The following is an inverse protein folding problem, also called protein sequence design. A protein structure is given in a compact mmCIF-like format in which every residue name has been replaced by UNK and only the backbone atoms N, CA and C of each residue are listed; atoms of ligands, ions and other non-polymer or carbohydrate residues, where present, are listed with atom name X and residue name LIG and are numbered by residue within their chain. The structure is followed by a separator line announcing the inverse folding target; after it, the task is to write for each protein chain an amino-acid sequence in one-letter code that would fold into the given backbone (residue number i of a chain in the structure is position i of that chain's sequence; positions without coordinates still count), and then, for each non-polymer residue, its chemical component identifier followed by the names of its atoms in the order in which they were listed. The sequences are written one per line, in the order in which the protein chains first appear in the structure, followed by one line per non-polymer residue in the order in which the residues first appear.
data_IF_464142963475
#
_entry.id   IF_464142963475
#
_cell.length_a   1.000
_cell.length_b   1.000
_cell.length_c   1.000
_cell.angle_alpha   90.00
_cell.angle_beta   90.00
_cell.angle_gamma   90.00
#
_symmetry.space_group_name_H-M   'P 1'
#
loop_
_entity.id
_entity.type
_entity.pdbx_description
1 polymer ?
#
# COMPACT_ATOMS: atom_id res chain seq x y z
N UNK A 1 18.70 -13.42 -6.49
CA UNK A 1 19.03 -11.90 -6.24
C UNK A 1 18.60 -11.12 -4.94
N UNK A 2 19.32 -9.93 -4.24
CA UNK A 2 19.27 -9.15 -3.22
C UNK A 2 17.89 -7.58 -3.95
N UNK A 3 16.78 -7.68 -3.88
CA UNK A 3 15.67 -7.09 -4.33
C UNK A 3 15.83 -5.79 -3.72
N UNK A 4 15.74 -4.34 -4.33
CA UNK A 4 15.21 -3.14 -3.70
C UNK A 4 13.85 -2.80 -3.49
N UNK A 5 13.41 -2.41 -2.11
CA UNK A 5 11.73 -2.65 -2.12
C UNK A 5 11.72 -1.06 -1.61
N UNK A 6 10.64 -0.46 -2.01
CA UNK A 6 10.06 0.51 -0.85
C UNK A 6 8.51 0.18 -0.56
N UNK A 7 8.84 0.30 0.59
CA UNK A 7 7.08 0.51 1.74
C UNK A 7 6.94 1.36 2.22
N UNK A 8 5.79 2.26 2.03
CA UNK A 8 4.95 3.18 2.60
C UNK A 8 4.08 2.34 3.89
N UNK A 9 3.95 2.98 5.03
CA UNK A 9 3.24 2.82 6.23
C UNK A 9 3.80 1.14 7.18
N UNK A 10 4.87 1.13 6.89
CA UNK A 10 5.23 0.08 8.07
C UNK A 10 5.44 -0.30 9.45
N UNK A 11 4.99 0.78 10.41
CA UNK A 11 5.22 0.84 11.73
C UNK A 11 4.13 0.31 12.15
N UNK A 12 3.00 -0.47 11.76
CA UNK A 12 2.39 -1.47 12.27
C UNK A 12 1.80 -2.81 11.19
N UNK A 13 0.99 -3.47 11.63
CA UNK A 13 0.00 -4.74 10.79
C UNK A 13 0.68 -4.94 9.71
N UNK A 14 -0.11 -4.88 8.36
CA UNK A 14 0.91 -5.43 6.91
C UNK A 14 1.75 -4.96 6.55
N UNK A 15 2.60 -3.37 6.70
CA UNK A 15 3.32 -2.95 6.45
C UNK A 15 4.40 -3.49 6.81
N UNK A 16 4.24 -3.61 8.59
CA UNK A 16 5.41 -4.04 9.51
C UNK A 16 5.92 -5.34 9.03
N UNK A 17 4.59 -6.66 8.76
CA UNK A 17 5.04 -8.05 8.54
C UNK A 17 5.52 -8.19 7.09
N UNK A 18 5.03 -7.19 5.89
CA UNK A 18 5.71 -7.57 4.70
C UNK A 18 7.52 -6.85 5.07
N UNK A 19 7.67 -5.83 5.81
CA UNK A 19 8.95 -4.91 5.75
C UNK A 19 9.67 -6.29 6.51
N UNK A 20 9.44 -6.96 7.86
CA UNK A 20 10.07 -8.40 8.18
C UNK A 20 10.20 -9.60 6.86
N UNK A 21 9.23 -9.56 6.34
CA UNK A 21 9.58 -10.94 5.74
C UNK A 21 10.68 -10.48 4.49
N UNK A 22 10.74 -9.50 4.07
CA UNK A 22 11.70 -8.83 3.12
C UNK A 22 12.95 -9.04 3.66
N UNK A 23 13.37 -8.78 4.66
CA UNK A 23 14.53 -8.60 5.09
C UNK A 23 14.75 -10.04 5.90
N UNK A 24 14.00 -11.04 6.26
CA UNK A 24 14.33 -12.64 6.01
C UNK A 24 14.73 -13.04 5.45
N UNK A 25 14.65 -12.79 3.99
CA UNK A 25 15.14 -12.82 2.77
C UNK A 25 15.75 -12.58 2.58
N UNK A 26 16.65 -11.18 2.84
CA UNK A 26 18.28 -10.65 2.72
C UNK A 26 17.40 -9.59 1.71
N UNK A 27 16.66 -8.82 1.75
CA UNK A 27 16.72 -7.72 0.51
C UNK A 27 16.74 -6.76 1.30
N UNK A 28 16.78 -5.26 0.17
CA UNK A 28 17.01 -4.23 1.15
C UNK A 28 15.61 -3.15 0.95
N UNK A 29 16.00 -2.74 2.38
CA UNK A 29 13.98 -1.67 2.46
C UNK A 29 14.08 -0.46 2.41
N UNK A 30 13.35 0.42 1.60
CA UNK A 30 13.42 1.66 1.89
C UNK A 30 12.12 1.64 1.90
N UNK A 31 11.64 2.44 3.78
CA UNK A 31 10.37 2.75 3.95
C UNK A 31 10.09 4.28 4.40
N UNK A 32 9.18 4.50 4.21
CA UNK A 32 8.03 5.98 4.57
C UNK A 32 6.92 5.54 5.18
N UNK A 33 7.60 6.32 6.34
CA UNK A 33 6.52 6.16 7.75
C UNK A 33 6.40 7.36 7.97
N UNK A 34 4.73 7.84 8.61
CA UNK A 34 4.27 8.83 9.62
C UNK A 34 4.63 8.98 10.31
N UNK A 35 4.53 7.89 11.20
CA UNK A 35 4.71 7.77 12.94
C UNK A 35 5.62 6.51 13.26
N UNK A 36 7.15 6.86 13.38
CA UNK A 36 8.10 5.66 13.61
C UNK A 36 7.68 5.16 15.04
N UNK A 37 7.40 3.67 14.98
CA UNK A 37 7.25 3.40 16.33
C UNK A 37 8.60 2.33 16.74
N UNK A 38 8.39 1.79 18.36
CA UNK A 38 9.63 1.40 18.70
C UNK A 38 9.72 0.12 18.07
N UNK A 39 8.82 -0.92 17.72
CA UNK A 39 9.11 -1.64 16.98
C UNK A 39 9.70 -2.05 15.64
N UNK A 40 9.52 -0.58 15.00
CA UNK A 40 10.13 -0.56 13.70
C UNK A 40 11.78 0.19 13.68
N UNK A 41 11.84 0.67 14.94
CA UNK A 41 13.30 1.09 15.35
C UNK A 41 13.95 0.00 15.42
N UNK A 42 13.21 -1.11 16.16
CA UNK A 42 13.85 -2.09 16.55
C UNK A 42 14.33 -3.10 15.57
N UNK A 43 13.18 -3.18 14.87
CA UNK A 43 13.82 -3.89 13.54
C UNK A 43 14.83 -2.96 12.51
N UNK A 44 15.34 -1.73 12.52
CA UNK A 44 16.27 -0.76 11.81
C UNK A 44 17.67 -1.16 12.75
N UNK A 45 17.70 -1.16 13.64
CA UNK A 45 18.57 -1.57 14.73
C UNK A 45 19.29 -3.11 14.43
N UNK A 46 17.99 -3.81 14.27
CA UNK A 46 18.83 -5.23 13.98
C UNK A 46 19.00 -5.43 12.31
N UNK A 47 18.98 -4.85 11.57
CA UNK A 47 19.24 -4.71 10.05
C UNK A 47 19.43 -3.17 9.59
N UNK A 48 20.36 -2.62 9.88
CA UNK A 48 21.34 -1.36 9.99
C UNK A 48 21.35 -1.12 8.50
N UNK A 49 22.02 -1.97 7.72
CA UNK A 49 22.68 -2.41 6.04
C UNK A 49 21.50 -2.88 5.53
N UNK A 50 20.48 -3.16 5.88
CA UNK A 50 19.34 -3.25 5.28
C UNK A 50 17.97 -2.69 5.17
N UNK A 51 17.69 -1.89 5.91
CA UNK A 51 16.60 -0.97 6.68
C UNK A 51 17.69 0.28 6.75
N UNK A 52 16.54 0.57 5.66
CA UNK A 52 16.23 2.43 5.59
C UNK A 52 15.02 2.90 5.94
N UNK A 53 14.72 4.02 7.52
CA UNK A 53 13.30 4.22 7.80
C UNK A 53 13.47 5.39 7.80
N UNK A 54 12.53 6.23 7.23
CA UNK A 54 12.64 7.58 6.72
C UNK A 54 11.06 8.15 7.23
N UNK A 55 11.22 9.09 8.47
CA UNK A 55 9.58 9.23 8.74
C UNK A 55 8.85 10.51 7.44
N UNK A 56 7.90 10.55 7.09
CA UNK A 56 6.99 11.19 6.12
C UNK A 56 5.48 10.72 6.29
N UNK A 57 5.18 12.12 5.94
CA UNK A 57 3.42 12.28 5.79
C UNK A 57 3.22 12.35 4.21
N UNK A 58 2.73 11.40 3.91
CA UNK A 58 2.76 11.04 2.24
C UNK A 58 1.24 12.40 2.03
N UNK A 59 0.86 13.26 3.21
CA UNK A 59 -0.29 14.08 2.89
C UNK A 59 0.59 15.25 2.46
N UNK A 60 2.01 15.28 2.45
CA UNK A 60 3.00 16.56 2.28
C UNK A 60 3.29 16.58 0.98
N UNK A 61 3.49 16.92 0.27
CA UNK A 61 4.12 16.65 -1.32
C UNK A 61 5.74 17.25 -0.79
N UNK A 62 6.41 18.28 -0.39
CA UNK A 62 6.90 17.88 -0.12
C UNK A 62 8.16 17.34 0.71
N UNK A 63 7.99 16.14 2.05
CA UNK A 63 8.42 15.58 2.73
C UNK A 63 8.36 14.30 1.59
N UNK A 64 7.53 13.77 0.96
CA UNK A 64 7.72 12.69 -0.10
C UNK A 64 8.69 13.59 -0.91
N UNK A 65 9.14 14.42 -1.20
CA UNK A 65 9.93 14.58 -2.49
C UNK A 65 11.31 14.49 -2.12
N UNK A 66 11.14 15.16 -0.97
CA UNK A 66 12.78 14.95 -0.34
C UNK A 66 13.14 13.87 -0.20
N UNK A 67 12.00 13.11 0.87
CA UNK A 67 13.00 11.61 1.09
C UNK A 67 12.98 10.30 -0.22
N UNK A 68 11.93 10.51 -1.04
CA UNK A 68 12.10 9.99 -2.62
C UNK A 68 13.47 10.41 -3.12
N UNK A 69 13.51 12.04 -3.24
CA UNK A 69 14.84 12.64 -4.03
C UNK A 69 16.21 11.56 -2.81
N UNK A 70 15.78 11.22 -1.82
CA UNK A 70 17.38 10.87 -1.00
C UNK A 70 17.44 9.20 -1.62
N UNK A 71 16.30 9.32 -2.05
CA UNK A 71 16.39 7.63 -2.58
C UNK A 71 16.94 7.44 -3.89
N UNK A 72 16.48 8.50 -4.55
CA UNK A 72 17.28 8.74 -6.08
C UNK A 72 18.10 8.43 -6.00
N UNK A 73 18.77 9.64 -4.98
CA UNK A 73 20.56 9.60 -5.25
C UNK A 73 21.59 8.77 -4.40
N UNK A 74 20.85 7.32 -4.47
CA UNK A 74 21.27 6.35 -3.68
C UNK A 74 21.77 5.31 -5.76
N UNK A 75 21.19 5.78 -6.32
CA UNK A 75 21.25 4.97 -7.58
C UNK A 75 20.99 3.40 -7.90
N UNK A 76 20.06 3.54 -6.95
CA UNK A 76 19.32 1.74 -7.24
C UNK A 76 17.75 1.87 -7.48
N UNK A 77 17.46 1.11 -8.29
CA UNK A 77 16.42 1.12 -9.17
C UNK A 77 15.46 0.04 -8.09
N UNK A 78 13.99 0.25 -8.03
CA UNK A 78 13.35 -0.74 -7.98
C UNK A 78 12.95 -1.54 -8.56
N UNK A 79 12.51 -2.80 -7.47
CA UNK A 79 12.16 -3.69 -8.00
C UNK A 79 10.84 -4.02 -7.40
N UNK A 80 10.63 -3.80 -6.08
CA UNK A 80 9.32 -3.60 -5.64
C UNK A 80 8.26 -2.30 -4.73
N UNK A 81 7.48 -1.83 -5.21
CA UNK A 81 6.94 -0.72 -4.26
C UNK A 81 5.86 -1.23 -4.06
N UNK A 82 5.39 -1.08 -2.67
CA UNK A 82 4.06 -1.66 -1.56
C UNK A 82 3.92 0.01 -1.49
N UNK A 83 2.09 0.38 -2.15
CA UNK A 83 1.84 1.75 -0.81
C UNK A 83 0.61 0.62 -0.22
N UNK A 84 0.97 0.83 1.07
CA UNK A 84 0.26 0.03 2.08
C UNK A 84 -0.12 1.21 3.08
N UNK A 85 0.54 2.06 3.34
CA UNK A 85 -0.56 3.22 4.35
C UNK A 85 -1.42 3.44 3.41
N UNK A 86 -2.21 3.91 4.90
CA UNK A 86 -3.57 4.59 4.67
C UNK A 86 -4.28 4.88 5.62
N UNK A 87 -5.13 5.62 6.17
CA UNK A 87 -6.09 6.20 7.08
C UNK A 87 -7.43 5.69 7.01
N UNK A 88 -8.21 5.44 8.09
CA UNK A 88 -9.52 5.15 8.28
C UNK A 88 -10.30 5.44 9.70
N UNK A 89 -11.39 6.43 9.60
CA UNK A 89 -11.64 6.72 11.08
C UNK A 89 -13.03 6.09 11.26
N UNK A 90 -12.93 5.19 12.37
CA UNK A 90 -14.09 4.86 13.00
C UNK A 90 -15.20 5.84 12.44
N UNK A 91 -15.38 7.40 13.01
CA UNK A 91 -16.07 8.08 12.82
C UNK A 91 -17.10 8.11 11.28
N UNK A 92 -16.14 7.60 10.31
CA UNK A 92 -17.07 7.36 8.94
C UNK A 92 -18.09 6.41 8.77
N UNK A 93 -17.93 5.28 9.89
CA UNK A 93 -19.27 5.00 9.70
C UNK A 93 -20.67 5.20 10.45
N UNK A 94 -21.22 6.72 9.28
CA UNK A 94 -22.30 7.24 9.90
C UNK A 94 -22.94 7.92 8.40
N UNK A 95 -24.45 7.82 8.49
CA UNK A 95 -25.24 8.21 7.80
C UNK A 95 -24.98 9.57 6.96
N UNK A 96 -25.20 10.03 5.57
CA UNK A 96 -24.60 10.88 4.83
C UNK A 96 -25.26 11.89 5.78
N UNK A 97 -25.88 12.50 6.26
CA UNK A 97 -26.40 13.77 6.94
C UNK A 97 -25.83 13.94 8.27
N UNK A 98 -24.35 12.80 8.79
CA UNK A 98 -23.79 12.73 9.78
C UNK A 98 -22.31 13.29 9.23
N UNK A 99 -22.39 13.33 7.64
CA UNK A 99 -21.36 12.89 7.16
C UNK A 99 -20.13 14.10 7.35
N UNK A 100 -18.96 14.64 7.52
CA UNK A 100 -18.28 15.55 7.99
C UNK A 100 -17.58 15.62 6.37
N UNK A 101 -18.09 16.59 5.66
CA UNK A 101 -17.18 15.83 4.32
C UNK A 101 -15.88 16.65 3.89
N UNK A 102 -16.00 18.20 4.86
CA UNK A 102 -14.43 18.48 4.52
C UNK A 102 -13.54 17.45 5.05
N UNK A 103 -13.99 17.04 6.63
CA UNK A 103 -12.77 15.80 6.76
C UNK A 103 -12.61 14.70 6.25
N UNK A 104 -13.12 14.36 5.51
CA UNK A 104 -13.13 13.41 3.76
C UNK A 104 -11.97 13.76 2.63
N UNK A 105 -11.25 14.84 2.85
CA UNK A 105 -10.69 15.57 2.41
C UNK A 105 -8.83 14.95 2.57
N UNK A 106 -9.11 14.59 3.94
CA UNK A 106 -7.66 14.21 5.01
C UNK A 106 -7.38 12.69 4.05
N UNK A 107 -8.66 11.93 3.80
CA UNK A 107 -8.58 10.30 3.42
C UNK A 107 -8.12 10.68 1.91
N UNK A 108 -8.89 11.80 1.31
CA UNK A 108 -8.39 11.44 -0.02
C UNK A 108 -7.03 12.15 -0.56
N UNK A 109 -6.42 12.95 0.78
CA UNK A 109 -4.88 13.35 0.72
C UNK A 109 -4.06 12.08 1.09
N UNK A 110 -4.04 11.31 1.66
CA UNK A 110 -3.58 10.19 2.10
C UNK A 110 -3.35 9.15 1.38
N UNK A 111 -4.73 8.52 1.22
CA UNK A 111 -5.44 7.51 0.66
C UNK A 111 -5.18 7.05 -0.69
N UNK A 112 -4.93 8.67 -1.53
CA UNK A 112 -5.35 8.49 -2.66
C UNK A 112 -4.21 9.48 -3.71
N UNK A 113 -3.81 10.50 -2.96
CA UNK A 113 -2.93 11.80 -3.32
C UNK A 113 -1.69 10.87 -2.45
N UNK A 114 -1.25 10.35 -1.72
CA UNK A 114 -0.24 10.38 -0.81
C UNK A 114 0.75 8.98 -2.27
N UNK A 115 0.18 8.08 -2.33
CA UNK A 115 0.59 7.32 -3.00
C UNK A 115 0.84 7.22 -4.34
N UNK A 116 0.06 8.15 -5.02
CA UNK A 116 0.45 9.32 -6.51
C UNK A 116 1.99 9.87 -6.40
N UNK A 117 1.44 10.95 -4.83
CA UNK A 117 3.28 11.55 -5.00
C UNK A 117 4.28 10.77 -5.10
N UNK A 118 4.34 9.45 -4.35
CA UNK A 118 5.44 7.86 -3.90
C UNK A 118 5.79 7.77 -5.45
N UNK A 119 4.67 7.15 -6.21
CA UNK A 119 4.85 6.99 -7.68
C UNK A 119 5.18 7.77 -8.66
N UNK A 120 4.65 9.11 -8.41
CA UNK A 120 5.43 10.35 -9.76
C UNK A 120 6.97 10.72 -8.98
N UNK A 121 7.31 10.28 -7.50
CA UNK A 121 8.92 10.32 -7.16
C UNK A 121 9.44 9.27 -7.98
N UNK A 122 9.24 7.94 -7.99
CA UNK A 122 9.59 6.86 -8.50
C UNK A 122 9.69 6.67 -10.07
N UNK A 123 9.18 7.41 -10.55
CA UNK A 123 9.54 7.32 -12.21
C UNK A 123 10.60 6.91 -12.55
N UNK A 124 11.77 7.43 -12.19
CA UNK A 124 13.16 7.37 -12.88
C UNK A 124 13.98 5.90 -11.66
N UNK A 125 12.89 5.61 -11.00
CA UNK A 125 13.82 4.29 -10.21
C UNK A 125 13.14 2.89 -11.07
N UNK A 126 11.78 3.49 -11.62
CA UNK A 126 11.62 1.70 -12.40
C UNK A 126 12.13 1.32 -13.32
N UNK A 127 12.10 0.10 -13.46
CA UNK A 127 12.84 -0.74 -14.41
C UNK A 127 12.00 -1.81 -15.07
N UNK A 128 12.18 -2.14 -16.20
CA UNK A 128 11.29 -2.97 -16.67
C UNK A 128 11.74 -4.48 -15.41
N UNK A 129 10.16 -4.96 -14.77
CA UNK A 129 9.96 -5.95 -14.29
C UNK A 129 9.78 -5.49 -12.96
N UNK A 130 9.68 -4.29 -12.57
CA UNK A 130 9.40 -3.37 -11.17
C UNK A 130 8.02 -3.48 -11.16
N UNK A 131 7.31 -4.49 -9.83
CA UNK A 131 6.04 -4.59 -9.58
C UNK A 131 5.64 -2.89 -8.21
N UNK A 132 4.54 -3.06 -8.52
CA UNK A 132 4.14 -1.71 -7.95
C UNK A 132 2.55 -2.89 -7.03
N UNK A 133 2.61 -2.50 -6.21
CA UNK A 133 1.78 -3.38 -5.24
C UNK A 133 0.99 -1.80 -4.52
N UNK A 134 -0.63 -1.62 -5.35
CA UNK A 134 -1.27 -0.90 -4.24
C UNK A 134 -2.12 -1.35 -3.41
N UNK A 135 -2.28 -1.27 -1.75
CA UNK A 135 -3.06 -1.75 -1.42
C UNK A 135 -4.42 -0.70 -1.52
N UNK A 136 -5.18 -1.22 -1.77
CA UNK A 136 -6.61 -0.63 -1.56
C UNK A 136 -7.71 -1.38 -1.62
N UNK A 137 -8.74 -1.63 -1.35
CA UNK A 137 -10.23 -2.11 -0.81
C UNK A 137 -11.04 -3.24 -1.89
N UNK A 138 -11.87 -3.99 -1.30
CA UNK A 138 -13.16 -4.21 -1.91
C UNK A 138 -14.51 -3.19 -1.65
N UNK A 139 -14.02 -2.32 -0.87
CA UNK A 139 -15.13 -1.02 -0.76
C UNK A 139 -15.41 -0.09 -1.84
N UNK A 140 -14.33 -0.32 -2.39
CA UNK A 140 -13.80 0.49 -4.00
C UNK A 140 -14.89 0.34 -4.98
N UNK A 141 -14.90 -1.33 -5.38
CA UNK A 141 -15.95 -1.76 -6.50
C UNK A 141 -17.45 -0.72 -6.43
N UNK A 142 -17.33 0.04 -7.50
CA UNK A 142 -18.91 0.56 -7.65
C UNK A 142 -20.10 -0.24 -8.12
N UNK A 143 -19.03 -1.59 -8.93
CA UNK A 143 -20.41 -2.49 -9.40
C UNK A 143 -21.15 -3.18 -8.28
N UNK A 144 -19.84 -3.88 -7.22
CA UNK A 144 -20.23 -4.39 -5.86
C UNK A 144 -20.49 -3.80 -4.46
N UNK A 145 -20.82 -2.64 -4.59
CA UNK A 145 -20.59 -1.97 -3.31
C UNK A 145 -22.13 -1.78 -2.76
N UNK A 146 -22.28 -2.19 -1.43
CA UNK A 146 -23.70 -2.87 -1.23
C UNK A 146 -23.66 -1.94 0.07
N UNK A 147 -22.42 -0.61 0.28
CA UNK A 147 -22.27 0.06 1.66
C UNK A 147 -23.44 1.38 1.69
N UNK A 148 -23.41 1.64 2.99
CA UNK A 148 -24.58 2.83 3.27
C UNK A 148 -23.55 3.63 3.91
N UNK A 149 -22.56 3.59 4.21
CA UNK A 149 -21.72 4.74 4.83
C UNK A 149 -20.26 4.43 4.54
N UNK A 150 -19.48 5.50 5.07
CA UNK A 150 -17.83 5.21 4.64
C UNK A 150 -17.51 6.17 3.40
N UNK A 151 -18.06 7.26 3.29
CA UNK A 151 -18.15 7.73 1.94
C UNK A 151 -16.83 8.21 1.89
N UNK A 152 -15.97 8.57 2.57
CA UNK A 152 -14.52 9.37 2.57
C UNK A 152 -13.59 8.25 2.17
N UNK A 153 -13.63 7.11 2.97
CA UNK A 153 -12.68 5.99 2.61
C UNK A 153 -12.72 5.37 1.39
N UNK A 154 -14.19 4.83 1.25
CA UNK A 154 -14.81 4.34 -0.38
C UNK A 154 -14.07 4.92 -1.40
N UNK A 155 -14.48 6.05 -1.34
CA UNK A 155 -14.01 7.39 -2.64
C UNK A 155 -12.58 7.20 -2.34
N UNK A 156 -11.85 7.64 -1.90
CA UNK A 156 -10.81 7.69 -1.78
C UNK A 156 -9.99 6.50 -2.15
N UNK A 157 -10.30 5.35 -2.07
CA UNK A 157 -9.95 4.11 -2.34
C UNK A 157 -10.00 3.83 -4.13
N UNK A 158 -11.39 4.10 -4.35
CA UNK A 158 -11.99 4.07 -5.70
C UNK A 158 -10.85 5.11 -6.65
N UNK A 159 -10.73 6.52 -6.16
CA UNK A 159 -9.92 7.41 -6.52
C UNK A 159 -8.14 7.06 -6.95
N UNK A 160 -8.05 6.06 -5.64
CA UNK A 160 -6.67 5.42 -5.83
C UNK A 160 -6.40 4.35 -6.52
N UNK A 161 -7.59 3.73 -6.84
CA UNK A 161 -8.15 2.61 -8.30
C UNK A 161 -7.69 3.71 -9.40
N UNK A 162 -8.15 4.46 -9.95
CA UNK A 162 -8.50 5.11 -10.97
C UNK A 162 -6.92 5.48 -11.65
N UNK A 163 -6.19 5.94 -10.63
CA UNK A 163 -4.85 6.72 -10.39
C UNK A 163 -3.73 5.39 -10.98
N UNK A 164 -4.47 4.54 -10.59
CA UNK A 164 -3.56 3.43 -10.81
C UNK A 164 -3.78 2.86 -12.36
N UNK A 165 -4.91 2.75 -12.22
CA UNK A 165 -4.67 2.40 -13.76
C UNK A 165 -4.53 2.95 -14.53
N UNK A 166 -4.76 4.41 -14.91
CA UNK A 166 -3.99 5.74 -15.59
C UNK A 166 -2.54 5.14 -15.44
N UNK A 167 -1.84 5.35 -14.10
CA UNK A 167 -0.38 4.73 -14.43
C UNK A 167 0.10 3.42 -14.86
N UNK A 168 -0.87 2.38 -14.45
CA UNK A 168 -0.76 1.02 -15.31
C UNK A 168 -0.65 1.02 -17.03
N UNK A 169 -1.35 2.16 -17.17
CA UNK A 169 -1.71 2.29 -18.56
C UNK A 169 -0.10 2.81 -19.49
N UNK A 170 0.50 4.13 -18.57
CA UNK A 170 1.08 5.10 -18.81
C UNK A 170 3.01 4.41 -18.79
N UNK A 171 2.41 3.68 -18.12
CA UNK A 171 4.06 2.20 -17.82
C UNK A 171 4.05 0.78 -18.22
N UNK A 172 3.02 0.58 -19.17
CA UNK A 172 2.94 -1.20 -19.41
C UNK A 172 4.17 -1.01 -20.56
N UNK A 173 4.39 -0.14 -21.66
CA UNK A 173 5.70 -0.45 -22.50
C UNK A 173 7.24 -0.44 -21.81
N UNK A 174 6.90 0.38 -20.79
CA UNK A 174 8.44 0.06 -19.53
C UNK A 174 8.28 -1.62 -18.86
N UNK A 175 7.77 -2.19 -19.07
CA UNK A 175 7.48 -3.67 -18.50
C UNK A 175 7.08 -3.52 -17.02
N UNK A 176 6.54 -2.24 -16.47
CA UNK A 176 6.26 -2.38 -15.00
C UNK A 176 5.17 -2.95 -15.04
N UNK A 177 4.48 -3.84 -14.07
CA UNK A 177 3.25 -4.56 -13.21
C UNK A 177 3.00 -3.84 -12.00
N UNK A 178 1.53 -3.56 -12.12
CA UNK A 178 0.89 -2.84 -11.39
C UNK A 178 -0.09 -3.46 -10.77
N UNK A 179 -0.69 -3.84 -9.50
CA UNK A 179 -1.75 -4.55 -8.96
C UNK A 179 -2.45 -3.22 -8.04
N UNK A 180 -3.79 -3.55 -8.15
CA UNK A 180 -4.43 -3.08 -6.93
C UNK A 180 -5.00 -4.22 -5.84
N UNK A 181 -4.75 -4.43 -4.82
CA UNK A 181 -4.73 -5.29 -4.23
C UNK A 181 -5.73 -5.16 -3.17
N UNK A 182 -7.13 -6.20 -2.79
CA UNK A 182 -7.29 -6.09 -1.37
C UNK A 182 -7.05 -7.14 -0.68
N UNK A 183 -6.42 -6.83 1.18
CA UNK A 183 -6.22 -7.26 1.71
C UNK A 183 -6.72 -8.76 2.55
N UNK A 184 -7.92 -8.44 2.13
CA UNK A 184 -8.85 -9.44 3.04
C UNK A 184 -9.37 -8.04 4.42
N UNK A 185 -9.86 -8.96 4.98
CA UNK A 185 -10.48 -8.25 6.67
C UNK A 185 -9.28 -8.52 7.25
N UNK A 186 -8.58 -7.56 7.79
CA UNK A 186 -7.52 -8.13 8.95
C UNK A 186 -7.61 -7.92 10.48
N UNK A 187 -7.34 -8.17 11.22
CA UNK A 187 -6.91 -8.58 12.35
C UNK A 187 -6.00 -7.22 13.18
N UNK A 188 -6.32 -6.07 12.39
CA UNK A 188 -5.64 -4.89 13.06
C UNK A 188 -6.74 -3.55 13.54
N UNK A 189 -5.94 -2.72 14.11
CA UNK A 189 -6.73 -1.67 14.35
C UNK A 189 -8.19 -1.11 13.72
N UNK A 190 -7.30 -0.85 12.25
CA UNK A 190 -8.33 -0.22 11.15
C UNK A 190 -9.69 -1.32 10.33
N UNK A 191 -9.13 -2.35 10.91
CA UNK A 191 -10.04 -3.64 10.73
C UNK A 191 -11.00 -3.65 12.12
N UNK A 192 -11.12 -3.03 13.47
CA UNK A 192 -11.56 -3.11 14.69
C UNK A 192 -12.29 -4.45 15.41
N UNK A 193 -13.19 -4.38 16.10
CA UNK A 193 -13.28 -5.33 17.19
C UNK A 193 -13.94 -6.49 16.05
N UNK A 194 -14.51 -6.08 15.50
CA UNK A 194 -15.54 -7.39 14.40
C UNK A 194 -14.07 -8.17 13.72
N UNK A 195 -13.10 -7.24 13.38
CA UNK A 195 -11.68 -8.22 12.99
C UNK A 195 -11.38 -9.00 13.58
N UNK A 196 -11.27 -8.73 14.59
CA UNK A 196 -10.82 -9.27 15.69
C UNK A 196 -11.11 -10.80 16.53
N UNK A 197 -12.81 -10.66 16.35
CA UNK A 197 -13.24 -11.42 17.29
C UNK A 197 -14.08 -12.69 15.22
N UNK A 198 -14.37 -11.96 14.81
CA UNK A 198 -13.99 -13.22 13.43
C UNK A 198 -13.44 -13.91 12.84
N UNK A 199 -13.82 -15.32 12.31
CA UNK A 199 -12.79 -16.37 12.11
C UNK A 199 -12.45 -16.38 10.82
N UNK A 200 -12.81 -15.62 9.66
CA UNK A 200 -12.49 -15.51 8.39
C UNK A 200 -11.65 -14.44 8.36
N UNK A 201 -11.18 -13.45 9.26
CA UNK A 201 -10.21 -12.49 9.01
C UNK A 201 -9.06 -13.14 9.16
N UNK A 202 -8.00 -12.34 8.72
CA UNK A 202 -6.66 -12.83 8.38
C UNK A 202 -5.71 -12.17 9.68
N UNK A 203 -4.80 -12.49 9.74
CA UNK A 203 -3.91 -11.71 10.59
C UNK A 203 -2.89 -11.06 9.93
N UNK A 204 -2.08 -9.68 10.40
CA UNK A 204 -1.42 -9.14 9.43
C UNK A 204 -0.11 -10.30 8.70
N UNK A 205 -0.13 -11.09 9.40
CA UNK A 205 1.39 -12.24 8.81
C UNK A 205 0.99 -13.09 7.73
N UNK A 206 -0.27 -13.81 7.84
CA UNK A 206 -1.41 -14.21 6.80
C UNK A 206 -0.98 -13.36 5.32
N UNK A 207 -1.77 -12.27 5.73
CA UNK A 207 -1.73 -11.25 4.75
C UNK A 207 -0.70 -10.80 3.68
N UNK A 208 0.51 -10.55 4.73
CA UNK A 208 1.73 -10.06 4.08
C UNK A 208 2.21 -11.86 3.59
N UNK A 209 1.90 -12.65 3.72
CA UNK A 209 2.40 -14.32 3.03
C UNK A 209 1.77 -14.21 1.76
N UNK A 210 0.29 -14.11 2.08
CA UNK A 210 -0.19 -13.55 1.09
C UNK A 210 -0.10 -12.61 -0.89
N UNK A 211 0.31 -11.63 0.29
CA UNK A 211 0.88 -9.84 -0.59
C UNK A 211 2.19 -10.42 -1.09
N UNK A 212 3.15 -10.89 -0.71
CA UNK A 212 4.60 -11.27 -1.04
C UNK A 212 4.57 -12.35 -1.92
N UNK A 213 3.48 -13.66 -2.14
CA UNK A 213 3.37 -14.89 -3.12
C UNK A 213 2.95 -13.66 -4.57
N UNK A 214 2.40 -12.33 -4.41
CA UNK A 214 1.96 -11.90 -5.80
C UNK A 214 3.19 -11.18 -6.05
N UNK A 215 3.79 -10.34 -5.50
CA UNK A 215 4.91 -9.73 -5.48
C UNK A 215 6.03 -10.65 -5.85
N UNK A 216 6.28 -12.02 -5.75
CA UNK A 216 7.51 -12.22 -5.60
C UNK A 216 7.41 -13.19 -7.04
N UNK A 217 6.27 -13.65 -7.06
CA UNK A 217 5.40 -14.67 -8.51
C UNK A 217 4.80 -13.63 -9.25
N UNK A 218 4.97 -12.31 -9.97
CA UNK A 218 3.92 -11.27 -10.72
C UNK A 218 3.72 -12.38 -11.95
N UNK A 219 4.26 -13.27 -12.34
CA UNK A 219 3.89 -14.29 -13.64
C UNK A 219 3.35 -15.41 -13.59
N UNK A 220 2.31 -15.62 -12.28
CA UNK A 220 1.44 -16.47 -12.05
C UNK A 220 0.19 -15.78 -12.05
N UNK A 221 0.12 -14.30 -12.01
CA UNK A 221 -1.21 -13.68 -12.84
C UNK A 221 -1.47 -13.25 -14.21
N UNK A 222 -2.36 -14.11 -14.28
CA UNK A 222 -2.63 -13.54 -15.48
C UNK A 222 -2.41 -11.97 -16.43
N UNK A 223 -2.20 -11.31 -17.26
CA UNK A 223 -1.26 -10.19 -17.80
C UNK A 223 -2.57 -9.14 -17.56
N UNK A 224 -3.90 -9.14 -17.51
CA UNK A 224 -4.92 -9.03 -18.04
C UNK A 224 -5.71 -8.70 -16.33
N UNK A 225 -5.27 -9.50 -15.59
CA UNK A 225 -5.33 -8.85 -13.90
C UNK A 225 -4.52 -8.01 -13.24
N UNK A 226 -5.72 -6.97 -13.22
CA UNK A 226 -4.75 -6.14 -12.30
C UNK A 226 -5.08 -5.19 -11.19
N UNK A 227 -6.47 -6.02 -10.85
CA UNK A 227 -7.04 -5.69 -9.44
C UNK A 227 -7.56 -7.09 -9.29
N UNK A 228 -7.13 -7.42 -7.87
CA UNK A 228 -7.80 -8.77 -7.22
C UNK A 228 -7.21 -9.12 -5.42
N UNK A 229 -7.74 -9.93 -5.09
CA UNK A 229 -8.24 -9.84 -3.55
C UNK A 229 -6.87 -11.14 -3.22
N UNK A 230 -6.41 -10.90 -1.53
CA UNK A 230 -6.03 -12.25 -1.05
C UNK A 230 -5.71 -13.62 -1.48
N UNK A 231 -6.57 -14.12 -2.43
CA UNK A 231 -6.86 -15.51 -2.44
C UNK A 231 -6.51 -15.40 -4.07
N UNK A 232 -6.12 -13.92 -4.71
CA UNK A 232 -5.71 -14.19 -6.25
C UNK A 232 -6.90 -13.72 -6.99
N UNK A 233 -8.12 -14.55 -7.01
CA UNK A 233 -9.50 -13.80 -7.16
C UNK A 233 -9.28 -12.57 -8.22
N UNK A 234 -9.86 -12.67 -9.05
CA UNK A 234 -10.09 -10.80 -10.27
C UNK A 234 -11.14 -10.46 -9.11
N UNK A 235 -11.01 -8.95 -9.22
CA UNK A 235 -11.83 -8.27 -8.62
C UNK A 235 -12.84 -6.91 -9.42
N UNK A 236 -14.09 -7.06 -9.55
CA UNK A 236 -14.71 -5.64 -10.60
C UNK A 236 -14.09 -4.58 -9.82
N UNK A 237 -14.13 -3.64 -10.83
CA UNK A 237 -13.74 -1.87 -10.80
C UNK A 237 -15.14 -1.25 -10.04
#
# INVERSE_FOLDING_TARGET
MKRFVLVTGSGKGLGLHVTKKHLEIGDQLYVLEHTITEELTALQHSFPTSLTVKQCDLGKTDEVTAAMQELADRGTSLDIIYNIAGIFFPSDRVPLVQTDIDRRMLLYNVNALGPLRVLKNAVSLLKSGTVVMNVTSESRSVGDCVRTAEYGYSMSKSAFNMASKIFSNQFAEKGVRIFCYHPGWMKTDMGGEGALLSPTSLSPEEAADAIMDITLHPAQIPPEVMYLDYQKNPLNW
#
